data_IF_688373312452
#
_entry.id   IF_688373312452
#
_cell.length_a   1.000
_cell.length_b   1.000
_cell.length_c   1.000
_cell.angle_alpha   90.00
_cell.angle_beta   90.00
_cell.angle_gamma   90.00
#
_symmetry.space_group_name_H-M   'P 1'
#
loop_
_entity.id
_entity.type
_entity.pdbx_description
1 polymer ?
#
# COMPACT_ATOMS: atom_id res chain seq x y z
N UNK A 1 -19.92 -11.44 4.34
CA UNK A 1 -18.65 -11.59 4.34
C UNK A 1 -18.29 -12.29 2.89
N UNK A 2 -16.53 -11.85 2.89
CA UNK A 2 -16.01 -11.77 1.36
C UNK A 2 -16.21 -13.70 1.06
N UNK A 3 -16.14 -13.38 -0.44
CA UNK A 3 -15.79 -14.80 -0.57
C UNK A 3 -14.61 -15.48 -0.58
N UNK A 4 -14.29 -16.66 -0.90
CA UNK A 4 -12.98 -17.05 -0.72
C UNK A 4 -11.86 -17.12 -1.98
N UNK A 5 -10.58 -16.69 -1.76
CA UNK A 5 -9.92 -16.65 -2.37
C UNK A 5 -9.96 -17.67 -3.74
N UNK A 6 -9.86 -16.85 -5.10
CA UNK A 6 -10.51 -17.62 -6.15
C UNK A 6 -9.67 -18.80 -6.53
N UNK A 7 -9.87 -19.84 -7.40
CA UNK A 7 -9.46 -20.59 -7.84
C UNK A 7 -9.56 -20.76 -9.66
N UNK A 8 -8.50 -20.50 -10.34
CA UNK A 8 -8.39 -20.63 -11.66
C UNK A 8 -7.48 -21.95 -12.26
N UNK A 9 -8.44 -22.43 -13.64
CA UNK A 9 -7.77 -23.71 -14.20
C UNK A 9 -7.06 -23.43 -15.72
N UNK A 10 -7.66 -21.96 -15.82
CA UNK A 10 -6.51 -21.28 -17.19
C UNK A 10 -6.38 -19.70 -16.77
N UNK A 11 -5.64 -19.43 -17.58
CA UNK A 11 -4.95 -17.83 -17.63
C UNK A 11 -5.24 -17.54 -18.10
N UNK A 12 -6.81 -17.27 -19.25
CA UNK A 12 -7.12 -16.29 -19.73
C UNK A 12 -8.36 -15.65 -18.45
N UNK A 13 -8.82 -16.31 -17.44
CA UNK A 13 -9.67 -15.76 -17.07
C UNK A 13 -8.48 -15.01 -15.99
N UNK A 14 -7.53 -14.78 -15.88
CA UNK A 14 -6.38 -14.38 -15.12
C UNK A 14 -6.00 -12.99 -15.92
N UNK A 15 -4.96 -12.57 -17.46
CA UNK A 15 -4.64 -11.97 -18.05
C UNK A 15 -5.50 -11.36 -19.05
N UNK A 16 -5.35 -10.33 -19.84
CA UNK A 16 -5.46 -9.80 -20.85
C UNK A 16 -5.84 -11.05 -22.15
N UNK A 17 -6.21 -11.25 -23.34
CA UNK A 17 -6.22 -12.92 -24.12
C UNK A 17 -4.94 -12.55 -25.24
N UNK A 18 -4.15 -11.24 -25.34
CA UNK A 18 -3.13 -10.95 -25.72
C UNK A 18 -1.58 -10.96 -24.55
N UNK A 19 -1.89 -11.35 -23.33
CA UNK A 19 -0.81 -11.49 -22.84
C UNK A 19 -0.43 -13.32 -22.34
N UNK A 20 -1.66 -13.73 -22.45
CA UNK A 20 -2.01 -15.38 -22.25
C UNK A 20 -0.83 -16.02 -22.92
N UNK A 21 -0.17 -15.90 -24.14
CA UNK A 21 0.98 -16.70 -24.41
C UNK A 21 2.25 -16.53 -24.16
N UNK A 22 2.51 -15.60 -23.17
CA UNK A 22 3.76 -15.11 -22.69
C UNK A 22 3.30 -15.64 -21.57
N UNK A 23 2.48 -15.54 -20.63
CA UNK A 23 2.45 -15.83 -19.23
C UNK A 23 2.44 -17.77 -19.34
N UNK A 24 1.49 -17.51 -20.37
CA UNK A 24 1.63 -19.62 -20.33
C UNK A 24 2.84 -20.39 -19.93
N UNK A 25 4.07 -19.59 -21.43
CA UNK A 25 5.33 -19.50 -21.44
C UNK A 25 6.31 -19.36 -19.52
N UNK A 26 5.79 -18.24 -18.99
CA UNK A 26 6.36 -18.13 -17.61
C UNK A 26 5.76 -19.09 -16.83
N UNK A 27 4.75 -19.30 -16.43
CA UNK A 27 4.32 -20.42 -15.92
C UNK A 27 4.81 -21.75 -15.93
N UNK A 28 5.26 -22.46 -17.08
CA UNK A 28 6.06 -23.70 -17.62
C UNK A 28 7.92 -23.47 -17.06
N UNK A 29 7.63 -22.21 -17.56
CA UNK A 29 9.50 -22.06 -16.82
C UNK A 29 9.44 -22.19 -15.80
N UNK A 30 8.67 -21.46 -14.94
CA UNK A 30 8.82 -21.84 -13.48
C UNK A 30 8.51 -22.70 -12.80
N UNK A 31 7.83 -23.75 -13.21
CA UNK A 31 7.16 -24.90 -12.75
C UNK A 31 8.66 -25.75 -13.31
N UNK A 32 8.96 -25.78 -14.36
CA UNK A 32 9.61 -26.58 -14.77
C UNK A 32 11.19 -26.29 -13.95
N UNK A 33 11.58 -25.05 -13.71
CA UNK A 33 12.95 -24.58 -13.03
C UNK A 33 12.76 -24.97 -11.33
N UNK A 34 11.24 -24.96 -10.50
CA UNK A 34 10.94 -25.70 -9.49
C UNK A 34 11.52 -27.25 -9.30
N UNK A 35 11.40 -27.99 -10.25
CA UNK A 35 11.25 -29.11 -10.69
C UNK A 35 12.56 -29.40 -10.57
N UNK A 36 13.35 -28.57 -11.08
CA UNK A 36 15.05 -28.92 -11.15
C UNK A 36 15.56 -28.12 -10.25
N UNK A 37 15.52 -27.26 -8.98
CA UNK A 37 15.94 -26.71 -7.95
C UNK A 37 15.48 -28.23 -6.54
N UNK A 38 13.98 -28.42 -6.86
CA UNK A 38 13.97 -29.14 -5.85
C UNK A 38 14.16 -30.62 -5.84
N UNK A 39 13.81 -30.98 -7.33
CA UNK A 39 13.66 -32.62 -7.56
C UNK A 39 12.80 -33.22 -7.52
N UNK A 40 11.77 -32.22 -7.83
CA UNK A 40 10.19 -32.64 -7.08
C UNK A 40 9.21 -32.27 -8.06
N UNK A 41 7.96 -32.62 -7.98
CA UNK A 41 6.89 -32.31 -9.13
C UNK A 41 6.25 -30.97 -8.06
N UNK A 42 5.40 -30.09 -8.54
CA UNK A 42 4.81 -28.79 -7.68
C UNK A 42 3.76 -29.18 -7.66
N UNK A 43 3.26 -28.93 -6.65
CA UNK A 43 1.36 -29.35 -5.91
C UNK A 43 1.11 -28.26 -6.05
N UNK A 44 1.15 -26.91 -5.92
CA UNK A 44 0.20 -25.59 -6.05
C UNK A 44 1.21 -24.25 -6.69
N UNK A 45 0.24 -23.40 -7.67
CA UNK A 45 0.54 -22.11 -8.27
C UNK A 45 0.12 -21.28 -7.36
N UNK A 46 0.70 -20.50 -6.78
CA UNK A 46 -0.06 -18.79 -6.24
C UNK A 46 0.28 -17.71 -6.93
N UNK A 47 -0.34 -16.57 -6.89
CA UNK A 47 -0.43 -15.49 -7.96
C UNK A 47 -0.62 -14.24 -6.62
N UNK A 48 -0.40 -13.34 -6.98
CA UNK A 48 -0.95 -12.00 -6.08
C UNK A 48 -0.27 -10.59 -7.35
N UNK A 49 -0.92 -9.93 -7.47
CA UNK A 49 -0.73 -8.86 -8.67
C UNK A 49 -0.02 -7.66 -7.69
N UNK A 50 0.87 -6.90 -8.35
CA UNK A 50 1.39 -5.44 -8.10
C UNK A 50 -0.25 -4.65 -8.10
N UNK A 51 -0.11 -3.40 -7.76
CA UNK A 51 -0.54 -2.41 -8.03
C UNK A 51 -0.28 -1.25 -8.55
N UNK A 52 -1.66 -0.06 -9.13
CA UNK A 52 -1.32 1.40 -9.01
C UNK A 52 -1.98 2.11 -7.93
N UNK A 53 -1.93 3.38 -7.69
CA UNK A 53 -3.37 4.26 -6.98
C UNK A 53 -3.34 4.85 -7.86
N UNK A 54 -4.95 5.23 -8.60
CA UNK A 54 -5.32 6.01 -9.34
C UNK A 54 -5.17 7.52 -8.55
N UNK A 55 -5.86 7.49 -7.02
CA UNK A 55 -5.61 8.58 -6.11
C UNK A 55 -5.72 8.47 -5.15
N UNK A 56 -5.58 9.22 -3.73
CA UNK A 56 -5.51 9.07 -2.71
C UNK A 56 -4.11 8.61 -1.96
N UNK A 57 -2.79 9.08 -2.50
CA UNK A 57 -1.75 8.92 -1.64
C UNK A 57 -1.60 9.31 -0.46
N UNK A 58 -0.98 8.58 0.35
CA UNK A 58 -0.48 8.79 1.59
C UNK A 58 -1.72 9.20 2.82
N UNK A 59 -2.86 9.19 2.22
CA UNK A 59 -4.24 9.00 3.11
C UNK A 59 -4.71 7.65 3.68
N UNK A 60 -3.85 6.57 3.52
CA UNK A 60 -4.77 5.01 3.41
C UNK A 60 -4.04 4.96 5.67
N UNK A 61 -2.83 4.91 5.84
CA UNK A 61 -2.48 5.22 6.92
C UNK A 61 -3.15 6.17 7.63
N UNK A 62 -3.73 7.21 7.25
CA UNK A 62 -4.71 8.08 7.97
C UNK A 62 -6.18 8.29 8.05
N UNK A 63 -6.31 6.69 7.82
CA UNK A 63 -7.89 6.19 8.02
C UNK A 63 -8.70 6.68 6.71
N UNK A 64 -8.33 7.48 5.88
CA UNK A 64 -8.85 7.79 4.70
C UNK A 64 -9.25 6.69 3.95
N UNK A 65 -10.66 6.74 2.88
CA UNK A 65 -10.60 5.99 1.32
C UNK A 65 -9.56 5.93 0.23
N UNK A 66 -9.15 5.40 -0.85
CA UNK A 66 -8.31 5.58 -1.41
C UNK A 66 -8.96 4.50 -2.69
N UNK A 67 -8.12 5.15 -4.04
CA UNK A 67 -8.63 4.40 -5.10
C UNK A 67 -7.98 3.68 -6.04
N UNK A 68 -7.24 2.39 -5.51
CA UNK A 68 -6.12 1.60 -6.36
C UNK A 68 -7.11 0.70 -7.82
N UNK A 69 -6.26 0.10 -8.11
CA UNK A 69 -6.29 -1.09 -8.49
C UNK A 69 -5.42 -2.11 -8.84
N UNK A 70 -5.65 -3.02 -9.18
CA UNK A 70 -4.35 -4.26 -9.20
C UNK A 70 -3.74 -4.07 -11.00
N UNK A 71 -2.48 -4.27 -11.08
CA UNK A 71 -2.05 -4.34 -12.34
C UNK A 71 -1.57 -5.80 -12.41
N UNK A 72 -1.58 -6.21 -14.03
CA UNK A 72 -1.78 -7.65 -14.48
C UNK A 72 0.23 -8.49 -13.96
N UNK A 73 0.95 -7.34 -13.73
CA UNK A 73 2.70 -7.24 -12.84
C UNK A 73 2.25 -8.11 -11.89
N UNK A 74 3.24 -9.46 -11.45
CA UNK A 74 2.22 -9.65 -10.22
C UNK A 74 3.72 -10.74 -9.66
N UNK A 75 3.62 -11.14 -8.31
CA UNK A 75 4.21 -12.27 -8.06
C UNK A 75 3.64 -13.46 -7.86
N UNK A 76 4.41 -14.50 -8.30
CA UNK A 76 4.15 -16.43 -8.44
C UNK A 76 4.82 -16.61 -7.47
N UNK A 77 4.09 -17.80 -7.00
CA UNK A 77 4.77 -18.91 -6.10
C UNK A 77 4.40 -19.96 -6.49
N UNK A 78 5.22 -20.77 -7.12
CA UNK A 78 5.25 -22.50 -7.26
C UNK A 78 5.39 -23.26 -6.02
N UNK A 79 4.85 -24.20 -5.54
CA UNK A 79 5.50 -24.82 -4.11
C UNK A 79 4.97 -26.47 -4.41
N UNK A 80 5.71 -27.00 -3.28
CA UNK A 80 5.22 -28.23 -2.66
C UNK A 80 5.67 -28.11 -1.85
N UNK A 81 4.97 -29.50 -0.88
CA UNK A 81 4.84 -29.82 0.56
C UNK A 81 5.37 -30.72 1.33
N UNK A 82 6.07 -31.15 2.31
CA UNK A 82 6.39 -32.25 3.35
C UNK A 82 5.86 -32.56 4.40
N UNK A 83 5.89 -33.71 4.64
CA UNK A 83 5.89 -33.74 6.05
C UNK A 83 6.65 -34.08 7.07
N UNK A 84 7.80 -34.22 6.78
CA UNK A 84 9.32 -34.86 6.81
C UNK A 84 9.60 -34.08 7.91
N UNK A 85 9.81 -32.49 7.51
CA UNK A 85 9.82 -31.85 8.61
C UNK A 85 9.00 -30.67 8.39
N UNK A 86 9.53 -29.45 9.21
CA UNK A 86 8.96 -27.92 9.18
C UNK A 86 9.46 -26.63 8.16
N UNK A 87 10.66 -26.99 7.57
CA UNK A 87 11.15 -26.47 6.99
C UNK A 87 10.77 -25.56 5.70
N UNK A 88 11.02 -24.06 5.72
CA UNK A 88 10.86 -23.25 4.47
C UNK A 88 11.86 -23.45 3.35
N UNK A 89 12.40 -23.47 2.25
CA UNK A 89 13.15 -23.95 1.67
C UNK A 89 12.60 -23.13 -0.02
N UNK A 90 13.16 -21.81 0.29
CA UNK A 90 12.77 -20.51 -0.90
C UNK A 90 13.81 -20.33 -1.82
N UNK A 91 13.64 -20.45 -3.13
CA UNK A 91 14.50 -20.13 -3.91
C UNK A 91 13.54 -18.49 -4.98
N UNK A 92 14.14 -17.90 -5.65
CA UNK A 92 13.94 -16.96 -6.44
C UNK A 92 14.38 -16.97 -8.21
N UNK A 93 13.64 -17.21 -8.89
CA UNK A 93 14.63 -17.08 -10.36
C UNK A 93 15.26 -15.93 -10.79
N UNK A 94 15.23 -15.32 -10.15
CA UNK A 94 16.26 -13.99 -10.03
C UNK A 94 17.45 -14.06 -9.18
N UNK A 95 18.84 -14.42 -9.99
CA UNK A 95 19.92 -14.41 -9.08
C UNK A 95 20.11 -13.16 -8.25
N UNK A 96 19.71 -12.01 -8.16
CA UNK A 96 19.73 -10.98 -7.47
C UNK A 96 18.94 -11.28 -5.74
N UNK A 97 18.05 -12.59 -5.76
CA UNK A 97 17.61 -12.91 -4.59
C UNK A 97 18.08 -14.75 -4.26
N UNK A 98 19.05 -13.95 -3.20
CA UNK A 98 19.71 -16.02 -2.95
C UNK A 98 18.76 -16.68 -2.22
N UNK A 99 19.06 -17.55 -2.73
CA UNK A 99 18.06 -18.67 -1.67
C UNK A 99 17.96 -18.99 -0.48
N UNK A 100 17.22 -19.48 0.42
CA UNK A 100 16.83 -18.76 1.96
C UNK A 100 16.47 -20.19 2.31
N UNK A 101 16.94 -20.82 3.50
CA UNK A 101 15.96 -21.30 4.48
C UNK A 101 16.13 -21.34 5.82
N UNK A 102 14.40 -21.82 6.48
CA UNK A 102 14.42 -21.63 7.68
C UNK A 102 13.81 -22.59 7.98
N UNK A 103 13.51 -22.72 9.60
CA UNK A 103 12.52 -23.62 10.17
C UNK A 103 11.29 -22.82 11.31
N UNK A 104 10.37 -23.86 11.22
CA UNK A 104 8.71 -23.26 12.30
C UNK A 104 9.92 -23.34 14.01
N UNK A 105 9.89 -21.99 14.40
CA UNK A 105 10.16 -21.37 15.99
C UNK A 105 9.38 -21.79 16.80
N UNK A 106 8.37 -22.11 16.58
CA UNK A 106 7.43 -22.73 17.49
C UNK A 106 6.16 -22.00 17.51
N UNK A 107 5.26 -21.60 18.23
CA UNK A 107 3.85 -20.87 19.24
C UNK A 107 4.31 -19.79 19.65
N UNK A 108 5.02 -19.62 19.78
CA UNK A 108 5.73 -18.04 20.98
C UNK A 108 6.48 -17.30 20.10
N UNK A 109 6.84 -18.10 19.00
CA UNK A 109 8.01 -17.02 18.35
C UNK A 109 8.19 -17.86 17.11
N UNK A 110 7.06 -17.63 16.03
CA UNK A 110 7.00 -18.53 14.85
C UNK A 110 8.22 -18.55 14.14
N UNK A 111 8.44 -17.36 13.42
CA UNK A 111 10.00 -17.18 12.77
C UNK A 111 10.90 -15.53 13.28
N UNK A 112 11.94 -15.70 13.43
CA UNK A 112 12.30 -14.79 13.27
C UNK A 112 12.97 -13.57 11.75
N UNK A 113 12.08 -12.38 12.09
CA UNK A 113 12.19 -11.57 11.19
C UNK A 113 13.17 -10.52 11.82
N UNK A 114 14.39 -10.46 11.22
CA UNK A 114 15.16 -9.10 11.57
C UNK A 114 15.01 -7.81 10.56
N UNK A 115 14.17 -7.01 11.29
CA UNK A 115 14.09 -6.12 10.35
C UNK A 115 15.22 -4.68 10.76
N UNK A 116 16.36 -5.05 10.74
CA UNK A 116 17.64 -3.70 10.95
C UNK A 116 18.17 -4.14 9.20
N UNK A 117 18.09 -5.23 8.51
CA UNK A 117 18.32 -4.83 7.38
C UNK A 117 17.68 -5.59 6.01
N UNK A 118 17.71 -5.22 4.80
CA UNK A 118 16.83 -5.36 3.73
C UNK A 118 17.32 -6.57 3.36
N UNK A 119 16.20 -7.50 3.93
CA UNK A 119 16.43 -9.18 3.14
C UNK A 119 15.14 -9.47 3.08
N UNK A 120 15.21 -9.66 1.44
CA UNK A 120 14.17 -10.34 0.64
C UNK A 120 12.84 -11.47 1.09
N UNK A 121 13.56 -12.48 1.89
CA UNK A 121 12.89 -13.85 2.44
C UNK A 121 11.53 -13.34 3.63
N UNK A 122 12.19 -11.86 4.18
CA UNK A 122 11.76 -11.28 5.32
C UNK A 122 10.44 -11.08 4.89
N UNK A 123 9.88 -10.41 3.64
CA UNK A 123 8.10 -10.76 3.26
C UNK A 123 7.48 -11.92 2.82
N UNK A 124 8.25 -12.59 2.87
CA UNK A 124 7.73 -14.46 2.65
C UNK A 124 7.45 -14.70 4.35
N UNK A 125 8.10 -14.66 5.09
CA UNK A 125 8.08 -14.17 6.56
C UNK A 125 7.24 -13.95 7.25
N UNK A 126 7.00 -12.87 6.66
CA UNK A 126 5.23 -12.25 7.00
C UNK A 126 4.41 -12.59 6.64
N UNK A 127 3.91 -13.22 5.74
CA UNK A 127 3.02 -13.65 4.86
C UNK A 127 2.66 -15.22 6.12
N UNK A 128 3.94 -16.01 5.72
CA UNK A 128 4.01 -17.16 7.07
C UNK A 128 3.69 -16.93 8.50
N UNK A 129 4.32 -16.07 9.05
CA UNK A 129 4.16 -15.76 10.62
C UNK A 129 2.50 -15.59 10.60
N UNK A 130 2.00 -14.47 9.47
CA UNK A 130 0.49 -14.01 9.92
C UNK A 130 -0.14 -15.17 10.27
N UNK A 131 0.05 -16.14 8.89
CA UNK A 131 -0.84 -17.13 8.81
C UNK A 131 -0.76 -18.21 9.74
N UNK A 132 0.18 -18.72 10.27
CA UNK A 132 0.45 -19.83 11.32
C UNK A 132 0.04 -19.19 12.95
N UNK A 133 -0.18 -17.73 13.20
CA UNK A 133 -0.83 -17.15 14.30
C UNK A 133 -2.25 -16.84 14.25
N UNK A 134 -2.75 -16.65 13.25
CA UNK A 134 -3.93 -16.65 12.69
C UNK A 134 -4.48 -18.11 13.11
N UNK A 135 -4.09 -19.38 12.28
CA UNK A 135 -4.28 -20.77 12.68
C UNK A 135 -4.40 -21.53 13.74
N UNK A 136 -3.38 -21.08 14.50
CA UNK A 136 -2.72 -21.73 15.60
C UNK A 136 -2.19 -22.91 15.52
N UNK A 137 -1.70 -23.37 14.62
CA UNK A 137 -0.76 -24.24 13.88
C UNK A 137 0.53 -24.89 14.48
N UNK A 138 0.38 -25.74 14.91
CA UNK A 138 1.60 -26.70 15.41
C UNK A 138 2.53 -27.44 15.04
N UNK A 139 1.86 -27.90 13.80
CA UNK A 139 2.80 -28.57 12.78
C UNK A 139 2.72 -27.82 11.85
N UNK A 140 3.11 -26.71 11.17
CA UNK A 140 3.26 -26.75 9.58
C UNK A 140 3.71 -27.29 9.01
N UNK A 141 3.23 -27.68 7.32
CA UNK A 141 3.99 -28.21 6.46
C UNK A 141 5.43 -27.69 6.59
N UNK A 142 6.35 -28.72 5.86
CA UNK A 142 7.79 -28.09 4.92
C UNK A 142 7.18 -28.01 3.96
N UNK A 143 7.78 -26.57 3.01
CA UNK A 143 7.88 -26.22 2.43
C UNK A 143 8.90 -26.03 1.00
N UNK A 144 8.97 -26.20 -0.37
CA UNK A 144 9.75 -25.89 -1.29
C UNK A 144 8.76 -24.95 -2.32
N UNK A 145 9.75 -23.81 -2.47
CA UNK A 145 9.13 -23.00 -3.11
C UNK A 145 10.15 -22.42 -3.67
N UNK A 146 9.61 -21.40 -5.03
CA UNK A 146 10.26 -20.67 -6.00
C UNK A 146 9.30 -19.62 -6.36
N UNK A 147 9.86 -18.66 -6.67
CA UNK A 147 9.55 -17.48 -6.32
C UNK A 147 9.36 -16.66 -7.95
N UNK A 148 8.63 -16.01 -8.70
CA UNK A 148 8.71 -15.35 -9.66
C UNK A 148 8.37 -14.04 -9.59
N UNK A 149 8.82 -12.89 -9.85
CA UNK A 149 7.90 -10.99 -9.84
C UNK A 149 8.29 -10.75 -10.74
N UNK A 150 7.08 -10.15 -11.46
CA UNK A 150 7.26 -8.95 -12.12
C UNK A 150 7.43 -7.71 -12.06
N UNK A 151 6.87 -7.56 -10.96
CA UNK A 151 6.43 -5.73 -10.76
C UNK A 151 7.63 -5.38 -10.29
N UNK A 152 8.46 -4.22 -10.73
CA UNK A 152 9.35 -3.71 -10.42
C UNK A 152 9.60 -3.15 -8.48
N UNK A 153 10.77 -4.11 -8.32
CA UNK A 153 11.05 -3.49 -7.09
C UNK A 153 11.55 -2.16 -7.14
N UNK A 154 10.90 -1.79 -5.79
CA UNK A 154 10.76 0.16 -5.52
C UNK A 154 10.71 1.09 -6.84
N UNK A 155 9.62 0.28 -7.44
CA UNK A 155 8.71 0.81 -9.06
C UNK A 155 7.44 1.48 -8.33
N UNK A 156 7.59 1.68 -7.30
CA UNK A 156 6.02 2.33 -6.49
C UNK A 156 4.90 1.20 -6.57
N UNK A 157 4.94 0.08 -7.55
CA UNK A 157 3.62 -0.94 -7.71
C UNK A 157 3.49 -1.87 -6.89
N UNK A 158 4.28 -1.56 -5.51
CA UNK A 158 3.75 -2.86 -4.18
C UNK A 158 4.26 -4.54 -4.74
N UNK A 159 5.70 -4.28 -4.94
CA UNK A 159 6.03 -5.55 -5.11
C UNK A 159 6.03 -6.15 -3.79
N UNK A 160 6.37 -5.03 -2.44
CA UNK A 160 6.57 -5.89 -1.50
C UNK A 160 5.05 -6.36 -0.69
N UNK A 161 4.38 -5.74 -0.97
CA UNK A 161 2.90 -6.19 -0.82
C UNK A 161 2.08 -7.73 -1.62
N UNK A 162 2.36 -7.44 -2.74
CA UNK A 162 2.00 -8.64 -3.44
C UNK A 162 2.66 -9.81 -2.87
N UNK A 163 4.16 -9.94 -2.83
CA UNK A 163 4.75 -10.84 -2.53
C UNK A 163 4.20 -11.50 -0.60
N UNK A 164 3.77 -10.35 0.11
CA UNK A 164 3.38 -11.01 1.43
C UNK A 164 2.26 -11.87 1.61
N UNK A 165 1.01 -11.07 0.32
CA UNK A 165 -0.36 -11.73 -0.09
C UNK A 165 -0.11 -12.95 -0.36
N UNK A 166 0.88 -12.86 -1.78
CA UNK A 166 0.68 -14.64 -2.09
C UNK A 166 1.82 -15.61 -1.54
N UNK A 167 2.64 -14.91 -0.22
CA UNK A 167 3.41 -15.93 0.80
C UNK A 167 2.24 -16.64 1.17
N UNK A 168 1.57 -15.46 2.54
CA UNK A 168 -0.12 -15.79 3.20
C UNK A 168 -0.73 -17.12 2.72
N UNK A 169 -0.96 -16.37 0.98
CA UNK A 169 -2.12 -17.86 0.42
C UNK A 169 -0.92 -18.98 -0.04
N UNK A 170 0.14 -18.97 -0.15
CA UNK A 170 1.02 -20.37 -0.07
C UNK A 170 1.01 -20.82 1.26
N UNK A 171 0.69 -20.50 2.19
CA UNK A 171 0.79 -20.56 3.56
C UNK A 171 -0.45 -21.79 3.21
N UNK A 172 -1.59 -20.91 3.50
CA UNK A 172 -2.79 -21.46 3.65
C UNK A 172 -3.28 -22.54 2.15
N UNK A 173 -2.47 -22.87 1.01
CA UNK A 173 -2.70 -23.74 0.32
C UNK A 173 -2.30 -24.50 0.53
N UNK A 174 -0.78 -24.73 1.26
CA UNK A 174 0.08 -25.65 1.41
C UNK A 174 -0.44 -27.02 2.69
N UNK A 175 -1.03 -25.80 3.98
CA UNK A 175 -1.67 -26.48 4.75
C UNK A 175 -3.35 -26.91 4.68
N UNK A 176 -3.76 -26.38 3.63
CA UNK A 176 -5.05 -26.82 3.04
C UNK A 176 -6.06 -26.52 4.09
N UNK A 177 -5.87 -25.19 4.02
CA UNK A 177 -6.72 -23.88 4.95
C UNK A 177 -7.69 -23.14 4.16
N UNK A 178 -8.88 -22.97 4.83
CA UNK A 178 -9.73 -22.01 4.30
C UNK A 178 -9.53 -20.50 5.08
N UNK A 179 -9.75 -19.83 3.82
CA UNK A 179 -9.22 -17.81 4.30
C UNK A 179 -10.89 -17.29 3.71
N UNK A 180 -11.28 -16.71 3.63
CA UNK A 180 -11.59 -15.24 2.70
C UNK A 180 -11.02 -14.35 2.38
N UNK A 181 -11.11 -13.51 1.51
CA UNK A 181 -10.08 -12.19 1.10
C UNK A 181 -10.11 -11.50 1.95
N UNK A 182 -10.99 -11.25 2.78
CA UNK A 182 -10.68 -9.80 3.79
C UNK A 182 -10.01 -10.62 4.65
N UNK A 183 -10.06 -11.60 5.25
CA UNK A 183 -8.97 -12.08 6.38
C UNK A 183 -7.68 -11.62 6.26
N UNK A 184 -7.47 -12.39 4.33
CA UNK A 184 -6.08 -12.46 4.15
C UNK A 184 -5.26 -11.45 3.71
N UNK A 185 -6.08 -10.36 3.59
CA UNK A 185 -5.84 -9.16 3.62
C UNK A 185 -5.97 -8.43 4.45
N UNK A 186 -6.18 -8.61 5.91
CA UNK A 186 -5.86 -7.89 7.00
C UNK A 186 -5.14 -8.29 7.75
N UNK A 187 -4.66 -9.78 7.91
CA UNK A 187 -3.74 -10.50 8.13
C UNK A 187 -2.25 -9.99 7.38
N UNK A 188 -2.22 -9.93 6.18
CA UNK A 188 -1.17 -9.21 5.30
C UNK A 188 -0.66 -7.94 5.81
N UNK A 189 -2.31 -7.17 5.95
CA UNK A 189 -1.21 -5.80 6.34
C UNK A 189 -0.81 -5.61 7.45
N UNK A 190 -1.47 -6.40 8.46
CA UNK A 190 -0.46 -5.93 9.87
C UNK A 190 0.80 -6.77 9.78
N UNK A 191 0.90 -8.27 8.82
CA UNK A 191 2.01 -9.28 8.73
C UNK A 191 3.37 -7.92 8.43
N UNK A 192 2.68 -7.07 7.04
CA UNK A 192 3.97 -6.56 6.65
C UNK A 192 4.54 -5.48 7.39
N UNK A 193 3.91 -5.12 8.43
CA UNK A 193 4.76 -4.24 8.92
C UNK A 193 5.91 -5.10 9.65
N UNK A 194 6.04 -5.96 10.06
CA UNK A 194 7.32 -6.63 10.47
C UNK A 194 8.47 -6.26 10.05
N UNK A 195 8.20 -6.27 8.60
CA UNK A 195 9.80 -5.77 7.85
C UNK A 195 10.15 -4.59 8.33
N UNK A 196 9.68 -3.54 9.35
CA UNK A 196 9.68 -2.48 10.18
C UNK A 196 9.43 -1.09 9.35
N UNK A 197 8.34 -1.28 8.06
CA UNK A 197 7.82 -0.22 7.32
C UNK A 197 6.25 -0.18 8.24
N UNK A 198 5.87 1.05 8.67
CA UNK A 198 4.60 0.91 8.93
C UNK A 198 3.87 1.60 7.72
N UNK A 199 3.27 0.63 7.20
CA UNK A 199 2.34 0.60 5.73
C UNK A 199 0.65 0.89 6.35
N UNK A 200 0.06 1.16 5.10
CA UNK A 200 -1.13 1.08 5.52
C UNK A 200 -1.90 -0.09 4.82
N UNK A 201 -3.24 -0.33 4.85
CA UNK A 201 -4.04 -1.04 4.23
C UNK A 201 -4.06 -1.09 2.61
N UNK A 202 -3.49 -0.29 1.89
CA UNK A 202 -4.14 -0.59 0.27
C UNK A 202 -3.96 -0.88 -0.99
N UNK A 203 -2.23 -1.45 -0.10
CA UNK A 203 -1.63 -2.35 -1.01
C UNK A 203 -1.94 -3.71 -1.29
N UNK A 204 -2.18 -4.39 -0.24
CA UNK A 204 -2.94 -5.67 -0.16
C UNK A 204 -4.27 -5.22 -0.26
N UNK A 205 -5.27 -4.93 0.09
CA UNK A 205 -6.44 -4.34 -0.48
C UNK A 205 -6.86 -4.72 -2.14
N UNK A 206 -5.85 -3.47 -2.63
CA UNK A 206 -5.72 -3.79 -3.77
C UNK A 206 -5.19 -5.14 -4.53
N UNK A 207 -4.13 -5.20 -4.02
CA UNK A 207 -3.68 -7.29 -4.76
C UNK A 207 -4.85 -8.24 -4.64
N UNK A 208 -5.71 -8.30 -3.61
CA UNK A 208 -6.61 -9.41 -3.01
C UNK A 208 -7.80 -9.18 -3.43
N UNK A 209 -8.42 -7.70 -3.45
CA UNK A 209 -9.77 -7.55 -3.55
C UNK A 209 -9.96 -6.85 -4.68
N UNK A 210 -9.02 -7.06 -5.73
CA UNK A 210 -9.48 -6.14 -7.27
C UNK A 210 -9.96 -6.74 -8.18
N UNK A 211 -10.89 -6.78 -8.79
CA UNK A 211 -11.41 -7.18 -10.38
C UNK A 211 -10.99 -6.89 -11.41
N UNK A 212 -11.15 -7.93 -12.38
CA UNK A 212 -10.85 -7.40 -13.54
C UNK A 212 -11.62 -6.34 -14.48
N UNK A 213 -11.00 -5.51 -14.76
CA UNK A 213 -11.85 -4.52 -15.48
C UNK A 213 -12.41 -3.00 -14.69
N UNK A 214 -12.25 -3.33 -13.14
CA UNK A 214 -12.47 -2.38 -12.09
C UNK A 214 -11.52 -1.90 -11.31
N UNK A 215 -11.37 -0.59 -11.15
CA UNK A 215 -10.83 -0.34 -9.93
C UNK A 215 -11.80 -0.24 -8.76
N UNK A 216 -10.94 -0.24 -7.33
CA UNK A 216 -11.21 -0.08 -6.05
C UNK A 216 -11.15 0.95 -5.09
N UNK A 217 -12.52 1.17 -5.25
CA UNK A 217 -12.67 1.96 -3.89
C UNK A 217 -11.97 1.03 -2.32
N UNK A 218 -11.46 1.72 -1.60
CA UNK A 218 -10.91 0.91 -0.39
C UNK A 218 -11.18 1.96 0.92
N UNK A 219 -11.96 1.14 1.80
CA UNK A 219 -12.16 1.97 3.33
C UNK A 219 -11.51 1.42 4.17
N UNK A 220 -10.70 1.35 5.55
CA UNK A 220 -10.35 0.95 5.94
C UNK A 220 -10.96 0.85 7.20
N UNK A 221 -11.79 2.46 7.98
CA UNK A 221 -12.39 2.12 9.17
C UNK A 221 -13.77 2.83 8.83
N UNK A 222 -14.79 1.77 10.34
CA UNK A 222 -14.26 0.98 10.89
C UNK A 222 -13.94 -0.17 10.95
N UNK A 223 -14.18 -0.48 9.91
CA UNK A 223 -13.38 -2.04 9.53
C UNK A 223 -13.36 -2.07 7.39
N UNK A 224 -12.47 -2.71 7.27
CA UNK A 224 -11.99 -2.89 5.88
C UNK A 224 -13.37 -2.90 5.09
N UNK A 225 -13.95 -1.91 4.01
CA UNK A 225 -14.65 -1.75 3.54
C UNK A 225 -14.40 -1.68 1.84
N UNK A 226 -14.76 -2.55 0.53
CA UNK A 226 -14.54 -2.49 -0.34
C UNK A 226 -15.67 -2.41 -1.67
N UNK A 227 -15.47 -1.26 -2.50
CA UNK A 227 -16.60 -1.57 -3.75
C UNK A 227 -15.68 -1.41 -4.95
N UNK A 228 -15.94 -2.19 -5.56
CA UNK A 228 -15.82 -1.92 -7.52
C UNK A 228 -15.62 -1.29 -8.16
N UNK A 229 -14.95 -0.36 -8.86
CA UNK A 229 -15.60 1.00 -9.68
C UNK A 229 -15.16 0.73 -10.66
N UNK A 230 -16.13 0.97 -11.63
CA UNK A 230 -16.10 1.16 -12.78
C UNK A 230 -15.42 2.13 -13.58
N UNK A 231 -14.74 2.06 -14.46
CA UNK A 231 -13.92 3.25 -15.49
C UNK A 231 -14.90 3.58 -16.55
N UNK A 232 -14.68 5.03 -16.58
CA UNK A 232 -15.69 5.57 -17.57
C UNK A 232 -15.63 5.27 -18.95
N UNK A 233 -16.66 4.85 -19.87
CA UNK A 233 -16.02 3.98 -21.10
C UNK A 233 -15.98 5.44 -22.00
N UNK A 234 -15.17 5.44 -23.01
CA UNK A 234 -14.83 6.59 -23.85
C UNK A 234 -14.13 6.12 -25.07
N UNK A 235 -14.15 6.78 -25.64
CA UNK A 235 -13.22 7.05 -27.36
C UNK A 235 -12.81 7.81 -27.88
N UNK A 236 -11.32 7.83 -27.84
CA UNK A 236 -10.71 6.33 -27.77
C UNK A 236 -10.90 5.82 -26.32
N UNK A 237 -10.57 4.53 -25.82
CA UNK A 237 -10.55 4.17 -24.75
C UNK A 237 -9.36 4.21 -23.75
N UNK A 238 -10.30 4.72 -22.50
CA UNK A 238 -9.48 5.13 -21.51
C UNK A 238 -8.27 3.97 -21.27
N UNK A 239 -7.14 4.44 -20.95
CA UNK A 239 -6.05 3.79 -20.37
C UNK A 239 -4.95 4.89 -19.29
N UNK A 240 -4.87 3.88 -18.40
CA UNK A 240 -3.84 4.71 -17.75
C UNK A 240 -2.18 4.00 -18.20
N UNK A 241 -1.11 5.05 -18.15
CA UNK A 241 0.05 4.73 -18.85
C UNK A 241 1.30 4.46 -17.43
N UNK A 242 1.45 3.18 -16.93
CA UNK A 242 3.11 3.51 -16.33
C UNK A 242 3.85 3.80 -16.40
N UNK A 243 4.86 4.73 -15.85
CA UNK A 243 5.98 5.19 -16.84
C UNK A 243 7.00 4.64 -15.47
N UNK A 244 7.67 4.34 -15.57
CA UNK A 244 8.75 4.40 -14.31
C UNK A 244 10.41 5.04 -14.45
N UNK A 245 10.23 6.33 -13.03
CA UNK A 245 11.74 6.87 -13.27
C UNK A 245 12.44 6.34 -13.54
N UNK A 246 13.28 5.41 -13.25
CA UNK A 246 14.10 4.37 -13.10
C UNK A 246 15.27 4.86 -11.61
N UNK A 247 14.51 5.43 -10.76
CA UNK A 247 14.79 5.84 -9.63
C UNK A 247 14.02 5.02 -8.75
N UNK A 248 15.42 3.92 -8.38
CA UNK A 248 14.82 2.79 -6.92
C UNK A 248 14.23 3.84 -5.50
N UNK A 249 12.94 3.95 -5.26
CA UNK A 249 12.46 4.35 -4.18
C UNK A 249 12.46 3.20 -2.82
N UNK A 250 13.44 3.10 -2.30
CA UNK A 250 13.82 2.22 -1.08
C UNK A 250 13.28 2.51 0.26
N UNK A 251 12.04 2.22 0.24
CA UNK A 251 11.27 2.80 1.31
C UNK A 251 11.61 2.03 2.62
N UNK A 252 12.53 1.18 2.79
CA UNK A 252 12.80 0.56 3.87
C UNK A 252 14.45 1.75 4.23
N UNK A 253 15.46 1.65 3.24
CA UNK A 253 16.46 2.48 3.84
C UNK A 253 15.83 4.20 3.95
N UNK A 254 15.11 4.51 3.69
CA UNK A 254 15.11 5.77 4.01
C UNK A 254 13.57 6.23 4.26
N UNK A 255 13.11 4.92 5.04
CA UNK A 255 11.89 5.16 5.92
C UNK A 255 11.54 6.13 7.08
N UNK A 256 12.92 6.22 7.68
CA UNK A 256 13.45 7.32 9.10
C UNK A 256 13.39 8.79 8.27
N UNK A 257 13.53 9.09 7.30
CA UNK A 257 13.39 10.49 6.67
C UNK A 257 12.23 10.94 6.21
N UNK A 258 11.88 9.87 5.33
CA UNK A 258 10.74 9.76 4.46
C UNK A 258 9.46 8.95 4.81
N UNK A 259 9.04 8.14 4.59
CA UNK A 259 7.83 7.04 4.70
C UNK A 259 7.15 6.99 6.48
N UNK A 260 8.44 6.75 6.79
CA UNK A 260 7.77 6.50 8.71
C UNK A 260 7.60 8.24 9.25
N UNK A 261 8.49 9.38 8.95
CA UNK A 261 8.27 10.53 9.01
C UNK A 261 7.09 11.16 9.03
N UNK A 262 6.88 11.02 7.45
CA UNK A 262 5.79 11.63 6.63
C UNK A 262 3.92 10.76 7.92
N UNK A 263 4.22 9.56 8.48
CA UNK A 263 3.49 8.71 9.12
C UNK A 263 2.99 9.87 10.84
N UNK A 264 4.45 9.89 11.34
CA UNK A 264 4.67 10.36 12.68
C UNK A 264 4.18 11.98 12.33
N UNK A 265 4.13 12.32 11.36
CA UNK A 265 3.75 13.96 11.55
C UNK A 265 2.17 14.07 11.24
N UNK A 266 1.44 12.86 10.21
CA UNK A 266 0.04 13.08 10.38
C UNK A 266 -0.39 12.70 11.64
N UNK A 267 0.03 11.63 12.43
CA UNK A 267 -0.45 11.14 13.82
C UNK A 267 -0.45 12.93 14.63
N UNK A 268 0.61 13.20 14.83
CA UNK A 268 0.96 14.50 15.46
C UNK A 268 0.30 15.61 14.87
N UNK A 269 -0.07 16.05 13.72
CA UNK A 269 -1.27 16.81 13.01
C UNK A 269 -2.44 16.27 13.54
N UNK A 270 -3.24 15.07 13.42
CA UNK A 270 -4.58 15.03 14.39
C UNK A 270 -5.04 15.32 14.84
N UNK A 271 -3.73 14.77 16.40
CA UNK A 271 -3.21 15.19 17.96
C UNK A 271 -3.65 16.48 17.94
N UNK A 272 -2.75 17.61 17.11
CA UNK A 272 -3.08 18.85 17.24
C UNK A 272 -4.75 19.09 16.86
N UNK A 273 -5.25 19.12 15.81
CA UNK A 273 -6.50 19.23 15.30
C UNK A 273 -7.34 18.83 15.77
N UNK A 274 -7.76 17.29 16.52
CA UNK A 274 -8.26 17.38 17.78
C UNK A 274 -8.22 18.26 18.79
N UNK A 275 -7.14 18.59 19.53
CA UNK A 275 -7.34 19.31 20.49
C UNK A 275 -8.03 20.99 20.39
N UNK A 276 -7.78 21.46 18.96
CA UNK A 276 -8.07 22.66 19.05
C UNK A 276 -9.54 22.47 18.84
N UNK A 277 -10.32 21.45 17.88
CA UNK A 277 -11.42 21.07 18.20
C UNK A 277 -11.96 21.24 19.07
N UNK A 278 -11.43 20.77 20.34
CA UNK A 278 -12.42 20.18 21.64
C UNK A 278 -12.73 18.53 21.61
N UNK A 279 -11.56 17.85 20.59
CA UNK A 279 -12.16 16.40 20.60
C UNK A 279 -11.34 15.51 21.84
N UNK A 280 -11.83 14.25 21.84
CA UNK A 280 -10.87 13.13 22.26
C UNK A 280 -9.73 13.31 21.40
N UNK A 281 -8.73 12.56 22.23
CA UNK A 281 -7.28 12.19 21.92
C UNK A 281 -7.42 10.78 20.77
N UNK A 282 -7.07 11.53 19.56
CA UNK A 282 -7.48 10.18 18.45
C UNK A 282 -5.95 9.94 17.46
N UNK A 283 -5.78 9.20 17.29
CA UNK A 283 -4.54 8.65 16.23
C UNK A 283 -4.47 9.27 14.80
N UNK A 284 -5.57 9.40 14.31
CA UNK A 284 -5.28 9.51 12.69
C UNK A 284 -6.96 10.66 12.52
N UNK A 285 -6.03 11.40 11.12
CA UNK A 285 -6.77 12.47 10.76
C UNK A 285 -8.32 12.44 10.29
N UNK A 286 -8.75 10.94 10.02
CA UNK A 286 -10.30 10.46 9.62
C UNK A 286 -10.95 10.29 11.17
N UNK A 287 -10.11 9.84 11.86
CA UNK A 287 -10.89 9.95 13.17
C UNK A 287 -11.16 11.58 13.87
N UNK A 288 -10.42 12.39 13.38
CA UNK A 288 -10.61 13.97 14.08
C UNK A 288 -11.88 14.21 12.62
N UNK A 289 -12.10 13.77 11.71
CA UNK A 289 -13.21 14.38 10.52
C UNK A 289 -14.39 13.74 10.94
N UNK A 290 -14.32 12.59 11.38
CA UNK A 290 -15.14 11.74 12.07
C UNK A 290 -16.27 11.92 12.92
N UNK A 291 -15.19 12.16 14.42
CA UNK A 291 -16.10 13.12 15.42
C UNK A 291 -16.79 14.46 15.22
N UNK A 292 -15.80 15.61 14.65
CA UNK A 292 -16.06 16.62 14.42
C UNK A 292 -17.57 16.72 13.79
N UNK A 293 -17.55 15.81 12.57
CA UNK A 293 -18.65 16.26 11.53
C UNK A 293 -19.89 14.87 11.43
N UNK A 294 -19.57 13.76 12.89
CA UNK A 294 -20.85 12.88 12.69
C UNK A 294 -22.11 13.32 12.85
N UNK A 295 -22.68 14.68 13.32
CA UNK A 295 -23.48 15.24 13.98
C UNK A 295 -24.26 16.30 12.92
N UNK A 296 -23.24 16.80 11.37
CA UNK A 296 -22.97 17.90 10.42
C UNK A 296 -24.25 17.49 9.52
N UNK A 297 -24.81 18.50 9.20
CA UNK A 297 -26.21 18.37 8.03
C UNK A 297 -24.52 18.90 6.62
N UNK A 298 -24.07 19.54 6.52
CA UNK A 298 -22.55 19.46 5.50
C UNK A 298 -22.48 18.13 4.81
N UNK A 299 -22.34 18.62 3.53
CA UNK A 299 -21.76 16.85 2.74
C UNK A 299 -20.17 17.22 2.52
N UNK A 300 -19.78 16.03 2.16
CA UNK A 300 -18.41 15.91 2.73
C UNK A 300 -17.90 16.73 1.98
N UNK A 301 -17.76 17.40 0.90
CA UNK A 301 -16.82 18.07 0.08
C UNK A 301 -16.58 19.66 0.95
N UNK A 302 -18.02 19.98 1.74
CA UNK A 302 -18.57 20.97 2.50
C UNK A 302 -17.40 20.68 3.65
N UNK A 303 -17.51 19.74 4.01
CA UNK A 303 -16.87 18.77 5.25
C UNK A 303 -15.01 19.16 5.67
N UNK A 304 -14.62 18.78 4.23
CA UNK A 304 -13.32 18.88 3.72
C UNK A 304 -12.77 20.61 3.83
N UNK A 305 -13.64 21.08 3.06
CA UNK A 305 -13.52 22.70 2.78
C UNK A 305 -13.23 23.48 3.84
N UNK A 306 -14.30 23.30 4.76
CA UNK A 306 -14.18 23.78 6.15
C UNK A 306 -13.01 23.39 7.15
N UNK A 307 -13.40 21.84 6.88
CA UNK A 307 -11.38 22.03 7.92
C UNK A 307 -10.74 21.91 7.68
N UNK A 308 -9.95 21.78 5.96
CA UNK A 308 -9.09 22.95 5.65
C UNK A 308 -8.92 24.44 6.10
N UNK A 309 -10.01 25.31 6.01
CA UNK A 309 -10.36 26.22 6.44
C UNK A 309 -9.45 26.34 7.92
N UNK A 310 -10.56 25.45 8.90
CA UNK A 310 -10.28 25.60 10.26
C UNK A 310 -8.08 25.09 10.80
N UNK A 311 -7.70 24.03 9.99
CA UNK A 311 -6.45 23.85 9.96
C UNK A 311 -5.73 25.25 9.80
N UNK A 312 -5.92 25.70 8.54
CA UNK A 312 -5.12 26.88 8.30
C UNK A 312 -5.42 28.54 8.98
N UNK A 313 -6.44 28.59 9.82
CA UNK A 313 -6.83 29.24 10.89
C UNK A 313 -5.76 28.64 12.17
N UNK A 314 -5.82 27.43 12.65
CA UNK A 314 -5.49 26.87 13.87
C UNK A 314 -3.95 26.38 14.06
N UNK A 315 -3.39 26.00 13.03
CA UNK A 315 -1.97 26.21 12.89
C UNK A 315 -1.13 27.75 13.50
N UNK A 316 -0.20 27.49 14.38
CA UNK A 316 0.30 28.37 14.41
C UNK A 316 1.28 29.00 13.53
N UNK A 317 1.77 30.37 12.99
CA UNK A 317 1.94 30.89 12.09
C UNK A 317 3.92 29.77 12.23
N UNK A 318 3.87 29.46 11.01
CA UNK A 318 5.73 28.91 10.46
C UNK A 318 6.57 30.22 10.64
N UNK A 319 7.35 30.31 11.59
CA UNK A 319 8.36 30.98 11.37
C UNK A 319 10.06 30.50 10.67
N UNK A 320 9.82 29.17 10.18
CA UNK A 320 10.83 28.14 9.50
C UNK A 320 10.68 28.29 8.24
N UNK A 321 9.95 29.55 7.46
CA UNK A 321 10.06 29.25 6.27
C UNK A 321 9.44 27.81 5.55
N UNK A 322 8.59 27.60 6.06
CA UNK A 322 7.47 26.51 5.50
C UNK A 322 8.52 25.46 5.87
N UNK A 323 9.28 25.21 7.22
CA UNK A 323 9.74 24.17 7.36
C UNK A 323 8.95 23.34 8.49
N UNK A 324 8.23 23.90 8.94
CA UNK A 324 7.54 22.86 10.39
C UNK A 324 7.97 23.74 11.48
N UNK A 325 7.52 22.59 12.26
CA UNK A 325 7.93 22.94 13.75
C UNK A 325 8.99 21.96 14.50
N UNK A 326 9.49 22.08 15.28
CA UNK A 326 10.39 21.62 16.35
C UNK A 326 9.87 20.58 17.32
N UNK A 327 10.78 19.68 17.63
CA UNK A 327 9.55 18.56 18.54
C UNK A 327 9.30 19.32 19.68
N UNK A 328 10.21 20.25 20.38
CA UNK A 328 9.62 21.15 21.87
C UNK A 328 8.59 21.95 21.47
N UNK A 329 8.64 22.18 20.02
CA UNK A 329 6.72 23.65 19.76
C UNK A 329 6.11 22.45 19.37
N UNK A 330 6.16 21.29 19.20
CA UNK A 330 4.95 19.93 18.84
C UNK A 330 4.55 19.90 20.10
N UNK A 331 5.54 19.28 21.06
CA UNK A 331 5.18 19.31 22.45
C UNK A 331 4.35 20.56 23.05
N UNK A 332 5.01 21.37 22.99
CA UNK A 332 4.15 22.76 23.58
C UNK A 332 3.15 22.86 23.42
N UNK A 333 3.11 22.95 21.69
CA UNK A 333 0.90 22.95 20.49
C UNK A 333 0.06 22.09 21.64
N UNK A 334 0.69 20.65 21.52
CA UNK A 334 -0.02 19.20 22.21
C UNK A 334 -0.06 19.43 23.69
N UNK A 335 0.78 20.00 24.48
CA UNK A 335 0.42 19.70 26.45
C UNK A 335 1.07 18.62 26.15
N UNK A 336 1.84 17.92 25.87
CA UNK A 336 2.71 16.22 25.64
C UNK A 336 3.87 16.21 25.67
N UNK A 337 4.31 15.93 26.70
CA UNK A 337 5.83 15.68 26.84
C UNK A 337 6.42 15.29 25.68
N UNK A 338 7.97 15.74 25.71
CA UNK A 338 8.57 15.28 24.34
C UNK A 338 8.99 13.81 24.10
N UNK A 339 9.45 13.12 25.67
CA UNK A 339 9.86 11.91 25.86
C UNK A 339 8.45 11.05 25.70
N UNK A 340 7.28 11.27 25.56
CA UNK A 340 5.64 10.34 25.41
C UNK A 340 5.43 10.67 23.99
N UNK A 341 5.72 11.45 23.06
CA UNK A 341 5.80 11.68 21.97
C UNK A 341 6.71 10.54 21.19
N UNK A 342 7.65 10.76 21.59
CA UNK A 342 8.82 9.65 21.18
C UNK A 342 9.16 8.21 21.33
N UNK A 343 8.54 8.10 22.75
CA UNK A 343 8.04 6.92 23.15
C UNK A 343 6.99 6.14 22.35
N UNK A 344 5.30 6.91 21.72
CA UNK A 344 4.48 6.71 21.47
C UNK A 344 4.63 6.30 20.00
N UNK A 345 5.33 7.05 18.88
CA UNK A 345 5.32 7.40 17.65
C UNK A 345 6.50 7.13 17.04
N UNK A 346 7.86 6.92 17.61
CA UNK A 346 8.74 6.90 17.34
C UNK A 346 10.15 6.05 17.87
N UNK A 347 9.68 4.96 18.76
CA UNK A 347 10.56 3.93 19.31
C UNK A 347 10.22 2.53 18.39
N UNK A 348 9.16 2.40 17.40
CA UNK A 348 9.28 1.13 17.10
C UNK A 348 9.67 1.70 15.44
N UNK A 349 9.30 2.58 15.13
CA UNK A 349 9.77 2.90 13.95
C UNK A 349 10.50 4.31 13.77
N UNK A 350 11.69 4.30 13.99
CA UNK A 350 12.56 5.33 14.06
C UNK A 350 12.35 6.68 13.30
N UNK A 351 12.47 7.73 13.44
CA UNK A 351 12.79 8.79 12.49
C UNK A 351 13.68 9.78 12.41
N UNK A 352 13.60 10.78 11.78
CA UNK A 352 15.29 11.53 11.48
C UNK A 352 14.20 12.64 10.82
N UNK A 353 14.56 13.71 11.92
CA UNK A 353 14.29 15.01 11.54
C UNK A 353 14.18 16.19 12.30
N UNK A 354 15.01 17.54 11.99
CA UNK A 354 14.39 18.74 13.08
C UNK A 354 12.98 19.18 12.99
N UNK A 355 12.71 19.09 11.98
CA UNK A 355 10.99 20.06 11.92
C UNK A 355 9.81 19.01 11.36
N UNK A 356 8.73 19.43 12.04
CA UNK A 356 7.59 18.28 11.36
C UNK A 356 6.86 19.34 10.65
N UNK A 357 6.31 19.10 9.93
CA UNK A 357 5.50 20.12 8.76
C UNK A 357 3.70 19.60 8.99
N UNK A 358 3.08 19.71 9.97
CA UNK A 358 2.17 19.52 10.34
C UNK A 358 0.96 20.00 9.30
N UNK A 359 1.30 21.54 9.11
CA UNK A 359 0.16 21.99 8.66
C UNK A 359 0.33 21.63 6.86
N UNK A 360 1.34 21.32 6.52
CA UNK A 360 1.47 20.60 4.79
C UNK A 360 0.63 19.41 4.63
N UNK A 361 1.26 18.56 5.83
CA UNK A 361 0.38 17.20 5.74
C UNK A 361 -1.05 17.19 6.14
N UNK A 362 -1.71 18.21 7.25
CA UNK A 362 -2.58 18.11 6.92
C UNK A 362 -3.44 19.10 6.15
N UNK A 363 -3.12 20.17 5.17
CA UNK A 363 -3.47 20.35 3.58
C UNK A 363 -4.01 19.00 2.64
N UNK A 364 -2.63 18.05 2.87
CA UNK A 364 -2.13 17.37 1.88
C UNK A 364 -3.88 15.97 1.90
N UNK A 365 -3.41 15.23 3.25
CA UNK A 365 -4.25 14.35 3.61
C UNK A 365 -6.11 14.54 3.49
N UNK A 366 -6.18 16.09 3.97
CA UNK A 366 -7.77 16.24 3.52
C UNK A 366 -7.96 16.78 2.35
N UNK A 367 -6.92 17.56 1.49
CA UNK A 367 -7.44 17.76 0.08
C UNK A 367 -7.04 16.31 -0.69
N UNK A 368 -6.42 15.51 -0.25
CA UNK A 368 -6.34 14.54 -1.36
C UNK A 368 -7.60 13.44 -1.46
N UNK A 369 -8.24 13.55 0.51
CA UNK A 369 -9.04 12.81 1.06
C UNK A 369 -10.26 13.07 -0.10
N UNK A 370 -10.62 14.48 -0.04
CA UNK A 370 -11.55 15.01 -1.15
C UNK A 370 -11.66 14.72 -2.25
N UNK A 371 -10.61 14.82 -2.99
CA UNK A 371 -10.03 14.24 -4.22
C UNK A 371 -10.41 12.90 -4.78
N UNK A 372 -10.38 11.68 -3.68
CA UNK A 372 -10.54 10.49 -3.77
C UNK A 372 -12.50 10.46 -3.98
N UNK A 373 -12.87 11.08 -2.83
CA UNK A 373 -14.37 11.35 -3.53
C UNK A 373 -14.70 11.94 -4.80
N UNK A 374 -14.62 13.06 -5.02
CA UNK A 374 -14.76 13.21 -6.23
C UNK A 374 -14.64 12.67 -7.41
N UNK A 375 -12.85 12.02 -7.75
CA UNK A 375 -12.58 11.29 -8.48
C UNK A 375 -13.72 9.88 -8.67
N UNK A 376 -14.27 9.23 -7.87
CA UNK A 376 -15.01 8.20 -7.38
C UNK A 376 -16.26 8.64 -8.31
N UNK A 377 -16.91 10.09 -7.42
CA UNK A 377 -18.33 10.19 -8.11
C UNK A 377 -18.03 11.06 -9.83
N UNK A 378 -16.91 11.25 -10.19
CA UNK A 378 -17.01 11.20 -11.70
C UNK A 378 -16.74 9.75 -12.55
N UNK A 379 -16.29 9.01 -11.63
CA UNK A 379 -16.26 7.78 -12.24
C UNK A 379 -17.42 7.13 -12.09
N UNK A 380 -18.42 7.20 -11.42
CA UNK A 380 -19.58 6.94 -11.06
C UNK A 380 -21.07 7.38 -12.58
N UNK A 381 -20.41 8.95 -12.39
CA UNK A 381 -21.36 9.75 -12.89
C UNK A 381 -21.13 10.41 -14.53
N UNK A 382 -19.77 10.23 -14.53
CA UNK A 382 -19.32 10.33 -15.82
C UNK A 382 -19.85 9.94 -17.16
N UNK A 383 -19.74 10.62 -18.42
CA UNK A 383 -19.81 9.90 -19.60
C UNK A 383 -19.04 10.75 -20.35
N UNK A 384 -18.24 9.69 -21.44
CA UNK A 384 -17.58 10.55 -22.35
C UNK A 384 -16.54 11.36 -21.96
N UNK A 385 -15.66 12.00 -23.33
CA UNK A 385 -14.56 12.63 -22.91
C UNK A 385 -14.45 14.13 -21.59
N UNK A 386 -15.47 14.68 -21.45
CA UNK A 386 -15.32 15.65 -20.71
C UNK A 386 -15.04 14.92 -19.39
N UNK A 387 -15.52 13.60 -18.95
CA UNK A 387 -15.20 13.32 -17.93
C UNK A 387 -13.78 12.63 -17.49
N UNK A 388 -12.77 12.17 -18.51
CA UNK A 388 -12.08 12.14 -18.97
C UNK A 388 -10.91 13.28 -18.33
N UNK A 389 -10.88 14.59 -18.51
CA UNK A 389 -10.99 16.01 -18.44
C UNK A 389 -11.06 16.07 -16.91
N UNK A 390 -11.46 16.24 -16.53
CA UNK A 390 -12.06 16.08 -14.91
C UNK A 390 -11.42 15.00 -14.23
N UNK A 391 -11.11 13.57 -14.07
CA UNK A 391 -10.02 12.67 -13.98
C UNK A 391 -8.60 13.03 -13.81
N UNK A 392 -8.65 13.71 -15.17
CA UNK A 392 -7.21 14.35 -15.35
C UNK A 392 -6.74 15.58 -14.58
N UNK A 393 -7.73 16.43 -14.27
CA UNK A 393 -7.06 17.17 -13.86
C UNK A 393 -7.78 17.10 -12.46
N UNK A 394 -8.10 16.08 -11.62
CA UNK A 394 -8.16 15.92 -10.15
C UNK A 394 -6.75 15.16 -10.12
N UNK A 395 -5.60 13.98 -10.93
CA UNK A 395 -4.44 13.53 -10.93
C UNK A 395 -4.01 14.92 -10.90
N UNK A 396 -3.56 16.24 -11.96
CA UNK A 396 -2.49 16.69 -11.71
C UNK A 396 -2.84 17.62 -10.41
N UNK A 397 -4.09 17.98 -9.57
CA UNK A 397 -3.93 18.31 -8.50
C UNK A 397 -3.74 17.44 -7.12
N UNK A 398 -3.68 16.46 -7.68
CA UNK A 398 -2.88 15.40 -6.39
C UNK A 398 -1.45 15.48 -6.86
N UNK A 399 -0.95 15.38 -7.99
CA UNK A 399 0.59 15.34 -8.58
C UNK A 399 0.97 16.99 -7.52
N UNK A 400 0.65 17.90 -7.60
CA UNK A 400 1.27 19.13 -7.51
C UNK A 400 0.94 18.66 -5.66
N UNK A 401 -0.30 18.62 -5.07
CA UNK A 401 -0.20 18.16 -3.60
C UNK A 401 1.07 17.52 -2.88
N UNK A 402 1.10 15.89 -4.08
CA UNK A 402 2.43 15.08 -3.49
C UNK A 402 3.84 15.70 -3.47
N UNK A 403 3.50 16.50 -4.60
CA UNK A 403 5.11 17.58 -4.77
C UNK A 403 5.04 18.80 -3.75
N UNK A 404 4.02 19.89 -3.35
CA UNK A 404 4.21 20.62 -2.81
C UNK A 404 4.07 20.53 -0.94
N UNK A 405 2.71 19.91 -0.79
CA UNK A 405 2.94 19.89 0.41
C UNK A 405 2.87 18.52 0.74
N UNK A 406 3.51 17.42 0.54
CA UNK A 406 3.54 16.40 0.79
C UNK A 406 5.59 15.90 0.86
N UNK A 407 5.43 17.03 -0.07
CA UNK A 407 7.25 16.47 -0.67
C UNK A 407 7.53 14.91 -0.60
N UNK A 408 6.73 14.62 -1.73
CA UNK A 408 6.98 12.94 -1.88
C UNK A 408 7.18 12.54 -3.00
N UNK A 409 7.28 13.91 -3.85
CA UNK A 409 7.98 13.85 -5.20
C UNK A 409 9.86 13.51 -5.50
N UNK A 410 9.59 14.03 -6.50
CA UNK A 410 11.75 13.87 -7.28
C UNK A 410 11.45 14.63 -8.34
N UNK A 411 12.63 15.33 -8.75
CA UNK A 411 12.86 15.74 -9.93
C UNK A 411 12.55 15.11 -11.51
N UNK A 412 12.94 13.45 -11.59
CA UNK A 412 12.27 12.37 -12.16
C UNK A 412 11.29 12.23 -12.57
N UNK A 413 10.12 12.26 -11.48
CA UNK A 413 8.81 12.37 -11.17
C UNK A 413 7.82 13.48 -11.80
N UNK A 414 8.51 14.62 -11.53
CA UNK A 414 8.03 15.64 -11.83
C UNK A 414 8.22 16.09 -13.31
N UNK A 415 9.77 16.03 -13.91
CA UNK A 415 10.02 15.50 -15.34
C UNK A 415 9.13 14.29 -16.59
N UNK A 416 8.69 13.53 -15.93
CA UNK A 416 7.66 12.04 -16.51
C UNK A 416 6.58 12.89 -16.70
N UNK A 417 6.12 13.65 -15.19
CA UNK A 417 4.71 13.60 -15.23
C UNK A 417 4.59 15.00 -16.57
N UNK A 418 5.70 16.36 -16.31
CA UNK A 418 5.42 17.23 -17.54
C UNK A 418 5.94 16.95 -18.52
N UNK A 419 7.10 15.80 -18.97
CA UNK A 419 6.70 15.46 -20.86
C UNK A 419 5.39 14.58 -20.93
N UNK A 420 4.81 14.15 -20.15
CA UNK A 420 3.62 12.93 -20.40
C UNK A 420 2.37 13.70 -20.78
N UNK A 421 2.33 14.86 -20.05
CA UNK A 421 1.11 16.43 -19.96
C UNK A 421 1.30 17.19 -21.58
N UNK A 422 2.75 17.32 -21.59
CA UNK A 422 3.07 18.02 -22.35
C UNK A 422 2.95 17.39 -24.04
N UNK A 423 2.65 15.97 -24.22
CA UNK A 423 2.78 14.88 -25.26
C UNK A 423 1.20 13.84 -25.60
N UNK A 424 0.21 14.50 -24.68
CA UNK A 424 -1.06 13.84 -24.50
C UNK A 424 -1.40 13.58 -23.50
N UNK A 425 -0.94 13.10 -22.07
CA UNK A 425 -1.97 12.81 -21.10
C UNK A 425 -2.67 14.03 -20.48
N UNK A 426 -3.70 13.53 -19.93
CA UNK A 426 -5.06 14.55 -19.45
C UNK A 426 -4.50 14.55 -17.99
N UNK A 427 -3.71 14.00 -17.32
CA UNK A 427 -3.54 13.66 -15.89
C UNK A 427 -2.09 12.91 -15.41
N UNK A 428 -1.33 13.13 -15.09
CA UNK A 428 0.13 12.90 -14.71
C UNK A 428 0.44 13.09 -12.91
N UNK A 429 1.07 11.87 -12.49
CA UNK A 429 0.84 11.60 -10.97
C UNK A 429 1.69 10.52 -10.87
N UNK A 430 2.36 10.74 -9.69
CA UNK A 430 3.32 9.18 -8.98
C UNK A 430 2.49 8.48 -8.30
N UNK A 431 2.70 7.31 -8.12
CA UNK A 431 2.18 6.24 -7.52
C UNK A 431 3.04 5.66 -6.39
N UNK A 432 2.56 5.41 -5.29
CA UNK A 432 2.86 4.13 -4.59
C UNK A 432 3.48 5.38 -3.25
N UNK A 433 4.98 4.86 -2.78
CA UNK A 433 5.62 5.76 -1.53
C UNK A 433 6.14 7.36 -2.63
N UNK A 434 6.25 7.21 -3.38
CA UNK A 434 7.35 8.35 -4.49
C UNK A 434 8.18 8.37 -3.87
N UNK A 435 9.80 9.81 -3.90
CA UNK A 435 10.82 9.47 -3.68
C UNK A 435 11.62 9.03 -4.67
N UNK A 436 10.66 8.78 -6.29
CA UNK A 436 11.44 7.78 -7.03
C UNK A 436 10.02 6.91 -7.18
N UNK A 437 9.47 5.95 -8.50
CA UNK A 437 9.05 4.38 -9.01
C UNK A 437 8.61 4.76 -10.08
#
# INVERSE_FOLDING_TARGET
MSSPVPSFDSLDKIYDPAAVPKQDQRYKKLIAEFEKVHGRKAEFVVRSPGRVNLIGEHIDYCGFGVLPMAIERDVIIVGATTDDDTKVRIANINPKYPAREFDYEGKEKVVTIDSSELEWSNYFKCGYKGMLEKFQLDKPKGLFLIVDGTVPAGGGLSSSAAFVCASALAVVTANKLTISKTELTEIAIVAERNVGVNSGGMDQSASVLSEKDFALHVEFVPKLHTAAVPLPVTTPKLAFIIANTLVTADKFVTAPRNYNLRVVETHMAALFLAKKLNLPAVDTLKEVYDLYYKDSSLNEVERFTDLLKKAEEFYPKDNTNNNGYTLEEVSQMLDIPVKELQDKYMTRFPVQTDYYRLVHRTKHVLSEASRVIEFHKACETGKGDSTLKVLGDLMNLSQESCNKLFMCSCPEIDQVCEVARKNGSLGSRLTGAGWGG
#
